data_IF_354080044195
#
_entry.id   IF_354080044195
#
_cell.length_a   1.000
_cell.length_b   1.000
_cell.length_c   1.000
_cell.angle_alpha   90.00
_cell.angle_beta   90.00
_cell.angle_gamma   90.00
#
_symmetry.space_group_name_H-M   'P 1'
#
loop_
_entity.id
_entity.type
_entity.pdbx_description
1 polymer ?
#
# COMPACT_ATOMS: atom_id res chain seq x y z
N UNK A 1 -13.70 17.36 -9.53
CA UNK A 1 -12.98 18.32 -8.94
C UNK A 1 -12.87 16.97 -7.65
N UNK A 2 -11.12 16.96 -7.51
CA UNK A 2 -11.28 16.09 -6.10
C UNK A 2 -10.79 16.67 -4.70
N UNK A 3 -11.18 16.10 -3.90
CA UNK A 3 -11.32 17.10 -2.57
C UNK A 3 -9.72 16.00 -1.93
N UNK A 4 -8.94 16.52 -1.05
CA UNK A 4 -7.83 15.75 -0.56
C UNK A 4 -8.09 16.69 1.12
N UNK A 5 -8.23 15.30 2.42
CA UNK A 5 -8.47 15.82 3.63
C UNK A 5 -6.97 15.19 4.55
N UNK A 6 -6.86 15.89 5.76
CA UNK A 6 -5.32 15.88 6.18
C UNK A 6 -5.79 14.56 7.15
N UNK A 7 -4.63 13.73 7.20
CA UNK A 7 -4.59 12.15 8.11
C UNK A 7 -5.45 12.81 9.60
N UNK A 8 -5.48 13.70 10.14
CA UNK A 8 -5.99 14.45 11.19
C UNK A 8 -7.72 14.49 11.18
N UNK A 9 -8.33 14.58 9.83
CA UNK A 9 -9.94 14.68 9.29
C UNK A 9 -9.73 13.23 9.30
N UNK A 10 -9.08 12.41 8.46
CA UNK A 10 -9.61 11.31 7.95
C UNK A 10 -9.88 10.38 9.62
N UNK A 11 -8.77 10.19 10.35
CA UNK A 11 -8.65 9.77 11.69
C UNK A 11 -9.72 10.03 12.65
N UNK A 12 -10.16 11.55 12.45
CA UNK A 12 -11.54 11.94 13.20
C UNK A 12 -12.39 11.43 12.58
N UNK A 13 -12.62 11.13 11.25
CA UNK A 13 -14.03 10.20 10.85
C UNK A 13 -13.77 8.65 10.79
N UNK A 14 -12.69 7.81 11.17
CA UNK A 14 -12.64 6.57 11.60
C UNK A 14 -12.86 6.08 13.12
N UNK A 15 -12.47 7.51 14.32
CA UNK A 15 -12.75 7.12 15.32
C UNK A 15 -14.28 6.87 15.88
N UNK A 16 -15.43 7.28 15.00
CA UNK A 16 -16.62 6.29 15.44
C UNK A 16 -16.56 5.21 15.49
N UNK A 17 -16.45 4.44 14.28
CA UNK A 17 -16.64 3.72 13.58
C UNK A 17 -15.88 2.49 13.93
N UNK A 18 -14.31 3.28 14.73
CA UNK A 18 -13.78 2.16 15.45
C UNK A 18 -13.65 1.97 16.83
N UNK A 19 -14.57 3.20 17.73
CA UNK A 19 -15.20 3.15 18.98
C UNK A 19 -16.58 1.80 18.78
N UNK A 20 -17.43 2.08 17.88
CA UNK A 20 -18.38 0.72 17.39
C UNK A 20 -17.66 -0.69 16.80
N UNK A 21 -16.84 -1.02 16.90
CA UNK A 21 -15.82 -1.76 16.13
C UNK A 21 -15.95 -2.07 15.06
N UNK A 22 -16.76 -1.34 13.97
CA UNK A 22 -17.00 -1.60 12.86
C UNK A 22 -15.37 -2.06 11.98
N UNK A 23 -15.83 -2.94 11.21
CA UNK A 23 -14.49 -3.87 9.97
C UNK A 23 -13.83 -2.68 9.22
N UNK A 24 -13.63 -1.91 9.53
CA UNK A 24 -12.52 -0.41 8.62
C UNK A 24 -11.73 -1.40 7.60
N UNK A 25 -10.79 -1.62 8.79
CA UNK A 25 -9.55 -2.50 8.04
C UNK A 25 -9.74 -3.96 6.83
N UNK A 26 -10.98 -4.64 7.33
CA UNK A 26 -11.77 -5.50 6.56
C UNK A 26 -12.08 -4.70 5.21
N UNK A 27 -12.99 -4.15 5.07
CA UNK A 27 -13.29 -2.78 3.89
C UNK A 27 -12.36 -2.68 3.20
N UNK A 28 -10.88 -2.00 4.50
CA UNK A 28 -10.29 -1.50 2.81
C UNK A 28 -9.52 -2.58 2.14
N UNK A 29 -9.05 -4.04 3.12
CA UNK A 29 -8.64 -5.06 2.51
C UNK A 29 -9.01 -6.02 1.41
N UNK A 30 -10.85 -5.90 1.77
CA UNK A 30 -11.03 -6.19 0.28
C UNK A 30 -11.20 -5.43 -0.94
N UNK A 31 -11.15 -3.89 -0.57
CA UNK A 31 -10.88 -2.92 -1.59
C UNK A 31 -9.45 -3.26 -2.15
N UNK A 32 -8.67 -3.01 -1.07
CA UNK A 32 -7.20 -3.11 -1.98
C UNK A 32 -7.04 -4.85 -2.83
N UNK A 33 -7.50 -5.80 -2.36
CA UNK A 33 -7.51 -7.27 -3.30
C UNK A 33 -8.20 -7.18 -4.69
N UNK A 34 -9.82 -6.19 -4.58
CA UNK A 34 -9.83 -5.90 -5.75
C UNK A 34 -9.21 -5.27 -7.05
N UNK A 35 -8.54 -4.35 -6.17
CA UNK A 35 -7.42 -3.59 -7.21
C UNK A 35 -6.58 -4.55 -7.58
N UNK A 36 -5.71 -5.49 -6.44
CA UNK A 36 -4.54 -6.64 -7.23
C UNK A 36 -5.26 -7.32 -8.15
N UNK A 37 -6.22 -7.71 -8.20
CA UNK A 37 -6.76 -8.88 -8.70
C UNK A 37 -7.14 -7.83 -10.09
N UNK A 38 -7.30 -6.99 -10.39
CA UNK A 38 -7.87 -6.26 -11.62
C UNK A 38 -5.66 -5.66 -12.25
N UNK A 39 -5.25 -5.29 -11.33
CA UNK A 39 -4.05 -5.21 -11.68
C UNK A 39 -3.17 -6.40 -12.71
N UNK A 40 -3.38 -7.46 -11.91
CA UNK A 40 -3.29 -9.08 -11.97
C UNK A 40 -3.43 -9.48 -13.41
N UNK A 41 -5.03 -9.14 -13.79
CA UNK A 41 -5.87 -9.10 -14.64
C UNK A 41 -5.16 -8.38 -16.08
N UNK A 42 -4.85 -7.45 -15.91
CA UNK A 42 -4.15 -6.32 -17.11
C UNK A 42 -3.26 -7.11 -17.45
N UNK A 43 -2.71 -7.85 -16.85
CA UNK A 43 -1.21 -8.51 -17.38
C UNK A 43 -1.73 -10.07 -18.36
N UNK A 44 -2.50 -9.86 -19.26
CA UNK A 44 -2.85 -10.98 -19.59
C UNK A 44 -2.04 -12.40 -20.41
N UNK A 45 -0.91 -11.80 -20.83
CA UNK A 45 0.20 -12.40 -21.61
C UNK A 45 0.90 -13.44 -20.66
N UNK A 46 0.78 -13.49 -19.51
CA UNK A 46 0.97 -14.38 -18.94
C UNK A 46 0.91 -15.91 -18.56
N UNK A 47 1.23 -16.94 -18.39
CA UNK A 47 0.53 -18.07 -18.19
C UNK A 47 0.56 -18.53 -16.51
N UNK A 48 -0.16 -18.42 -16.05
CA UNK A 48 -0.79 -18.53 -14.10
C UNK A 48 -1.28 -17.92 -13.88
N UNK A 49 -1.69 -17.93 -12.42
CA UNK A 49 -2.60 -16.94 -11.67
C UNK A 49 -1.77 -16.07 -10.78
N UNK A 50 -0.31 -15.61 -11.46
CA UNK A 50 0.22 -14.16 -11.27
C UNK A 50 1.32 -14.47 -9.75
N UNK A 51 2.17 -13.26 -9.72
CA UNK A 51 2.79 -13.48 -8.56
C UNK A 51 2.76 -11.92 -7.78
N UNK A 52 2.75 -11.70 -6.77
CA UNK A 52 2.44 -10.63 -5.71
C UNK A 52 3.97 -10.73 -4.93
N UNK A 53 4.33 -9.15 -5.18
CA UNK A 53 5.54 -9.21 -3.88
C UNK A 53 5.01 -7.97 -3.17
N UNK A 54 4.71 -8.11 -1.33
CA UNK A 54 4.07 -7.27 -0.90
C UNK A 54 5.26 -6.80 -0.13
N UNK A 55 5.87 -5.78 0.68
CA UNK A 55 6.39 -4.92 1.13
C UNK A 55 5.01 -4.33 2.31
N UNK A 56 5.54 -5.42 3.85
CA UNK A 56 4.88 -5.06 4.73
C UNK A 56 5.58 -4.08 5.96
N UNK A 57 4.65 -2.94 6.49
CA UNK A 57 5.32 -2.29 6.78
C UNK A 57 4.56 -2.48 8.74
N UNK A 58 4.69 -2.07 9.50
CA UNK A 58 4.56 -2.60 10.95
C UNK A 58 3.45 -2.12 11.26
N UNK A 59 2.78 -1.38 11.00
CA UNK A 59 1.05 -0.36 11.35
C UNK A 59 0.12 -1.22 10.61
N UNK A 60 -1.37 -0.39 10.50
CA UNK A 60 -2.11 -0.59 10.16
C UNK A 60 -2.14 -0.85 8.33
N UNK A 61 -1.11 -0.21 8.02
CA UNK A 61 -0.84 -0.23 6.18
C UNK A 61 -0.42 -1.73 6.12
N UNK A 62 0.33 -1.91 6.89
CA UNK A 62 0.46 -2.84 6.84
C UNK A 62 -0.27 -4.36 6.99
N UNK A 63 -1.27 -3.95 7.71
CA UNK A 63 -2.50 -4.98 8.53
C UNK A 63 -3.05 -5.22 6.86
N UNK A 64 -3.58 -4.10 6.40
CA UNK A 64 -4.55 -3.97 5.23
C UNK A 64 -4.17 -5.08 3.82
N UNK A 65 -2.51 -4.22 3.84
CA UNK A 65 -1.71 -5.38 2.19
C UNK A 65 -1.67 -6.76 3.19
N UNK A 66 -1.75 -6.91 4.44
CA UNK A 66 -1.66 -8.42 4.78
C UNK A 66 -2.51 -9.24 4.48
N UNK A 67 -4.29 -8.83 5.04
CA UNK A 67 -5.32 -9.17 4.65
C UNK A 67 -5.66 -9.59 3.33
N UNK A 68 -5.33 -8.46 2.25
CA UNK A 68 -5.29 -8.41 0.97
C UNK A 68 -4.14 -9.47 0.12
N UNK A 69 -3.33 -9.81 0.39
CA UNK A 69 -2.56 -10.70 0.09
C UNK A 69 -2.77 -11.68 0.54
N UNK A 70 -3.26 -12.81 1.71
CA UNK A 70 -3.94 -13.28 1.84
C UNK A 70 -5.05 -13.55 1.02
N UNK A 71 -5.93 -12.87 0.48
CA UNK A 71 -7.16 -13.05 -0.29
C UNK A 71 -6.62 -13.37 -1.64
N UNK A 72 -5.66 -12.88 -2.27
CA UNK A 72 -5.09 -13.24 -3.51
C UNK A 72 -4.46 -14.26 -3.27
N UNK A 73 -3.66 -14.95 -2.27
CA UNK A 73 -2.76 -16.41 -2.04
C UNK A 73 -4.24 -17.24 -2.42
N UNK A 74 -5.24 -17.32 -1.61
CA UNK A 74 -5.78 -17.96 -1.31
C UNK A 74 -6.97 -18.26 -2.87
N UNK A 75 -6.87 -17.09 -3.58
CA UNK A 75 -7.33 -17.25 -5.85
C UNK A 75 -6.14 -17.83 -5.92
N UNK A 76 -5.22 -18.22 -5.54
CA UNK A 76 -4.23 -19.27 -6.29
C UNK A 76 -3.24 -18.50 -6.71
N UNK A 77 -2.93 -17.42 -6.45
CA UNK A 77 -1.81 -16.02 -7.31
C UNK A 77 -0.48 -16.86 -5.73
N UNK A 78 0.62 -16.93 -6.49
CA UNK A 78 2.34 -16.79 -6.11
C UNK A 78 2.19 -15.43 -5.05
N UNK A 79 2.36 -15.49 -4.16
CA UNK A 79 2.32 -14.25 -2.85
C UNK A 79 3.26 -14.20 -2.02
N UNK A 80 4.41 -13.59 -2.05
CA UNK A 80 5.89 -13.29 -1.44
C UNK A 80 5.42 -12.22 -0.39
N UNK A 81 5.67 -11.99 0.83
CA UNK A 81 5.91 -10.78 1.75
C UNK A 81 7.41 -10.95 2.31
N UNK A 82 7.71 -9.53 2.25
CA UNK A 82 8.93 -8.83 3.27
C UNK A 82 8.52 -8.07 3.99
N UNK A 83 8.96 -8.22 5.42
CA UNK A 83 8.70 -7.62 6.40
C UNK A 83 9.65 -6.38 6.97
N UNK A 84 9.47 -5.14 6.42
CA UNK A 84 10.24 -4.17 6.46
C UNK A 84 10.53 -3.71 8.34
N UNK A 85 10.15 -4.56 8.93
CA UNK A 85 10.11 -4.36 10.89
C UNK A 85 10.56 -5.40 11.23
N UNK A 86 10.95 -5.91 12.87
CA UNK A 86 10.47 -6.41 13.43
C UNK A 86 9.12 -7.00 14.00
N UNK A 87 8.31 -6.57 13.99
CA UNK A 87 7.11 -6.60 14.20
C UNK A 87 6.03 -6.39 13.26
N UNK A 88 5.12 -7.32 12.68
CA UNK A 88 3.53 -6.58 11.86
C UNK A 88 2.18 -6.94 12.31
N UNK A 89 1.10 -6.54 11.69
CA UNK A 89 0.02 -7.03 12.66
C UNK A 89 -0.09 -8.24 12.56
N UNK A 90 0.21 -8.69 13.59
CA UNK A 90 -0.20 -10.22 14.11
C UNK A 90 -1.19 -11.14 13.27
N UNK A 91 -2.47 -10.43 13.37
CA UNK A 91 -3.61 -11.51 13.09
C UNK A 91 -3.43 -11.85 11.70
N UNK A 92 -3.10 -10.31 10.50
CA UNK A 92 -3.19 -10.65 9.40
C UNK A 92 -1.84 -11.09 8.48
N UNK A 93 -0.71 -10.81 9.28
CA UNK A 93 0.46 -11.74 8.89
C UNK A 93 -0.18 -13.33 9.34
N UNK A 94 -0.11 -14.19 10.22
CA UNK A 94 -0.87 -15.45 10.75
C UNK A 94 -1.65 -15.77 9.26
N UNK A 95 -2.91 -14.94 8.95
CA UNK A 95 -3.35 -15.26 7.96
C UNK A 95 -3.18 -15.47 6.81
N UNK A 96 -2.36 -14.54 6.27
CA UNK A 96 -1.39 -14.51 4.82
C UNK A 96 -1.08 -15.64 5.11
N UNK A 97 0.36 -16.04 6.00
CA UNK A 97 0.56 -17.37 6.16
C UNK A 97 0.29 -18.32 6.09
N UNK A 98 -1.49 -18.35 6.88
CA UNK A 98 -1.81 -19.88 6.55
C UNK A 98 -2.74 -20.15 5.28
N UNK A 99 -2.61 -18.82 4.87
CA UNK A 99 -3.67 -18.87 3.01
C UNK A 99 -2.71 -18.91 2.01
N UNK A 100 -1.36 -19.50 2.26
CA UNK A 100 0.27 -19.57 1.76
C UNK A 100 0.90 -18.62 0.92
N UNK A 101 1.02 -17.40 1.44
CA UNK A 101 1.60 -16.73 1.48
C UNK A 101 2.98 -16.95 1.79
N UNK A 102 3.94 -16.79 1.13
CA UNK A 102 5.65 -17.55 1.69
C UNK A 102 6.34 -16.03 2.15
N UNK A 103 7.43 -15.94 2.90
CA UNK A 103 8.37 -14.72 3.44
C UNK A 103 9.20 -14.59 2.83
N UNK A 104 9.64 -13.97 2.33
CA UNK A 104 11.51 -13.30 1.76
C UNK A 104 12.15 -12.66 3.32
N UNK A 105 13.73 -12.84 3.06
CA UNK A 105 14.19 -11.99 4.24
C UNK A 105 14.20 -10.74 3.89
N UNK A 106 14.11 -9.36 4.44
CA UNK A 106 14.03 -8.42 4.23
C UNK A 106 15.59 -7.94 4.10
N UNK A 107 17.14 -8.45 4.80
CA UNK A 107 18.67 -8.80 5.13
C UNK A 107 18.89 -9.61 3.96
N UNK A 108 18.15 -10.10 2.90
CA UNK A 108 18.61 -10.45 1.48
C UNK A 108 18.23 -10.10 0.55
N UNK A 109 18.94 -9.14 -0.20
CA UNK A 109 18.85 -8.49 -1.20
C UNK A 109 18.87 -9.03 -2.25
N UNK A 110 19.26 -9.93 -2.37
CA UNK A 110 19.64 -11.05 -3.89
C UNK A 110 18.12 -11.90 -3.99
N UNK A 111 17.69 -12.12 -2.96
CA UNK A 111 15.93 -13.11 -2.39
C UNK A 111 14.97 -12.36 -2.86
N UNK A 112 15.03 -11.22 -2.61
CA UNK A 112 14.61 -9.94 -2.78
C UNK A 112 14.71 -9.15 -4.28
N UNK A 113 15.37 -8.88 -4.71
CA UNK A 113 15.85 -8.74 -6.39
C UNK A 113 15.31 -9.68 -6.96
N UNK A 114 15.18 -11.17 -7.02
CA UNK A 114 14.32 -12.28 -7.57
C UNK A 114 13.30 -12.39 -7.65
N UNK A 115 12.68 -11.92 -6.21
CA UNK A 115 11.11 -11.92 -6.08
C UNK A 115 11.17 -10.32 -6.84
N UNK A 116 11.30 -9.68 -6.94
CA UNK A 116 11.20 -7.93 -7.76
C UNK A 116 10.73 -8.82 -9.27
N UNK A 117 11.95 -9.53 -9.56
CA UNK A 117 12.63 -9.95 -11.27
C UNK A 117 11.28 -10.78 -11.49
N UNK A 118 10.54 -11.30 -10.65
CA UNK A 118 9.45 -12.45 -11.22
C UNK A 118 7.80 -11.39 -10.60
N UNK A 119 8.09 -10.96 -10.33
CA UNK A 119 6.42 -10.02 -9.74
C UNK A 119 5.68 -9.38 -10.64
N UNK A 120 4.37 -10.03 -10.89
CA UNK A 120 3.53 -9.30 -11.51
C UNK A 120 3.13 -7.77 -11.08
N UNK A 121 2.80 -7.71 -10.14
CA UNK A 121 2.37 -6.65 -8.74
C UNK A 121 3.10 -6.40 -7.76
N UNK A 122 4.05 -5.46 -7.34
CA UNK A 122 4.36 -5.04 -6.00
C UNK A 122 3.51 -4.55 -4.99
N UNK A 123 3.17 -4.47 -4.22
CA UNK A 123 2.39 -3.80 -3.22
C UNK A 123 3.30 -2.90 -2.09
N UNK A 124 2.89 -1.58 -2.16
CA UNK A 124 3.55 -1.11 -0.90
C UNK A 124 2.59 -0.84 -0.06
N UNK A 125 2.89 -1.53 1.01
CA UNK A 125 2.10 -1.43 2.45
C UNK A 125 3.11 -0.90 3.68
N UNK A 126 4.29 -0.30 3.63
CA UNK A 126 5.22 0.15 4.47
C UNK A 126 4.51 1.05 5.21
N UNK A 127 3.71 2.65 4.85
CA UNK A 127 3.83 3.46 5.65
C UNK A 127 2.09 3.97 5.33
N UNK A 128 1.35 4.40 6.00
CA UNK A 128 0.16 4.85 5.73
C UNK A 128 0.22 6.41 6.43
N UNK A 129 -1.06 7.02 6.60
CA UNK A 129 -1.06 7.91 7.33
C UNK A 129 -0.74 8.16 9.01
N UNK A 130 -0.58 7.01 9.42
CA UNK A 130 -0.15 6.37 10.93
C UNK A 130 1.17 7.43 11.26
N UNK A 131 1.79 7.52 10.80
CA UNK A 131 3.39 7.56 11.09
C UNK A 131 3.47 9.49 11.05
N UNK A 132 4.11 9.97 11.89
CA UNK A 132 4.57 11.54 12.31
C UNK A 132 5.73 12.24 11.23
N UNK A 133 6.52 11.28 11.12
CA UNK A 133 7.69 11.01 10.04
C UNK A 133 7.76 10.41 8.57
N UNK A 134 7.27 10.99 8.04
CA UNK A 134 6.89 10.20 6.70
C UNK A 134 8.20 9.59 6.09
N UNK A 135 9.86 10.12 6.02
CA UNK A 135 10.34 9.51 5.77
C UNK A 135 10.97 8.20 5.76
N UNK A 136 11.58 7.25 4.97
CA UNK A 136 11.85 5.73 4.77
C UNK A 136 12.95 5.64 5.81
N UNK A 137 13.16 5.30 6.56
CA UNK A 137 14.61 5.16 7.58
C UNK A 137 14.61 3.57 7.62
N UNK A 138 16.58 3.69 7.54
CA UNK A 138 16.99 1.89 8.14
C UNK A 138 16.14 0.47 7.20
N UNK A 139 15.65 -0.59 8.03
CA UNK A 139 15.47 -1.46 6.91
C UNK A 139 14.66 -1.43 5.97
N UNK A 140 12.92 -0.85 6.28
CA UNK A 140 12.26 0.18 5.44
C UNK A 140 12.81 0.69 4.03
N UNK A 141 13.85 1.87 4.42
CA UNK A 141 14.77 2.14 3.28
C UNK A 141 15.47 1.42 2.32
N UNK A 142 16.35 0.87 3.13
CA UNK A 142 16.96 -0.51 2.40
C UNK A 142 16.04 -1.13 1.53
N UNK A 143 15.07 -1.75 1.70
CA UNK A 143 14.37 -2.62 1.09
C UNK A 143 13.50 -1.96 -0.39
N UNK A 144 13.21 -0.75 0.05
CA UNK A 144 12.56 0.47 -1.44
C UNK A 144 14.22 0.45 -2.05
N UNK A 145 14.83 0.70 -1.59
CA UNK A 145 15.67 1.01 -2.11
C UNK A 145 16.74 -0.06 -3.51
N UNK A 146 16.70 -1.17 -2.81
CA UNK A 146 16.69 -2.64 -3.32
C UNK A 146 15.56 -2.79 -4.68
N UNK A 147 14.44 -2.66 -4.18
CA UNK A 147 13.08 -2.54 -4.94
C UNK A 147 13.80 -1.63 -6.18
N UNK A 148 13.51 -0.56 -5.72
CA UNK A 148 14.07 0.18 -7.07
C UNK A 148 15.00 0.03 -8.18
N UNK A 149 15.92 -0.35 -7.47
CA UNK A 149 17.39 -0.72 -8.32
C UNK A 149 17.10 -2.23 -9.11
N UNK A 150 16.15 -3.14 -8.66
CA UNK A 150 15.88 -3.74 -9.46
C UNK A 150 15.25 -4.07 -10.46
N UNK A 151 13.99 -3.09 -10.14
CA UNK A 151 13.05 -2.51 -11.31
C UNK A 151 13.81 -1.77 -12.35
N UNK A 152 14.44 -0.98 -12.23
CA UNK A 152 15.62 -0.01 -13.09
C UNK A 152 15.99 -1.29 -14.29
N UNK A 153 16.43 -2.45 -13.31
CA UNK A 153 16.76 -4.18 -14.98
C UNK A 153 15.89 -4.55 -15.64
N UNK A 154 14.80 -4.35 -15.52
CA UNK A 154 13.64 -4.54 -15.76
C UNK A 154 13.50 -4.24 -17.25
N UNK A 155 13.27 -4.83 -18.33
CA UNK A 155 12.49 -4.55 -19.58
C UNK A 155 10.53 -4.38 -19.47
N UNK A 156 10.42 -5.52 -18.60
CA UNK A 156 9.13 -5.57 -18.32
C UNK A 156 8.30 -5.03 -16.99
N UNK A 157 8.36 -4.04 -16.44
CA UNK A 157 7.77 -3.20 -14.97
C UNK A 157 6.63 -4.48 -14.53
N UNK A 158 6.73 -4.31 -13.35
CA UNK A 158 5.41 -5.17 -12.68
C UNK A 158 4.90 -3.76 -12.65
N UNK A 159 3.14 -3.62 -12.12
CA UNK A 159 2.35 -2.98 -11.83
C UNK A 159 2.56 -2.39 -10.33
N UNK A 160 3.07 -1.50 -9.93
CA UNK A 160 3.32 -1.30 -8.25
C UNK A 160 1.89 -0.40 -7.75
N UNK A 161 1.55 -0.87 -7.31
CA UNK A 161 0.21 -0.72 -6.18
C UNK A 161 0.80 -0.03 -4.94
N UNK A 162 1.09 1.33 -3.98
CA UNK A 162 0.77 1.82 -3.31
C UNK A 162 -0.69 1.62 -2.21
N UNK A 163 -0.39 1.69 -0.64
CA UNK A 163 -2.01 0.82 -0.04
C UNK A 163 -1.78 2.24 1.05
N UNK A 164 -3.26 2.95 0.72
CA UNK A 164 -3.25 4.09 1.21
C UNK A 164 -2.64 5.64 0.64
N UNK A 165 -1.36 5.42 0.85
CA UNK A 165 0.00 6.71 -0.03
C UNK A 165 1.05 5.48 -0.22
N UNK A 166 2.11 6.42 -1.17
CA UNK A 166 3.07 5.53 -1.68
C UNK A 166 4.14 5.98 -0.11
N UNK A 167 4.24 4.91 0.23
CA UNK A 167 5.35 5.24 1.52
C UNK A 167 6.12 6.26 1.12
N UNK A 168 7.18 6.98 2.23
CA UNK A 168 7.80 8.06 2.11
C UNK A 168 7.45 9.58 2.01
N UNK A 169 5.93 9.87 1.58
CA UNK A 169 5.60 10.81 0.90
C UNK A 169 4.53 11.43 1.98
N UNK A 170 4.55 12.96 2.52
CA UNK A 170 3.93 13.96 3.39
C UNK A 170 2.36 13.66 2.94
N UNK A 171 1.61 12.63 3.87
CA UNK A 171 -0.10 12.52 3.18
C UNK A 171 -0.78 13.83 3.37
N UNK A 172 -0.05 15.09 4.61
CA UNK A 172 -0.89 16.01 4.59
C UNK A 172 -0.71 17.01 3.83
N UNK A 173 0.38 17.19 3.52
CA UNK A 173 1.37 18.31 2.67
C UNK A 173 2.09 17.90 1.28
N UNK A 174 1.79 16.72 0.84
CA UNK A 174 2.72 16.66 0.01
C UNK A 174 4.25 16.60 0.03
N UNK A 175 4.90 16.64 0.93
CA UNK A 175 6.52 16.43 0.76
C UNK A 175 7.13 14.86 0.32
N UNK A 176 8.25 15.30 -0.44
CA UNK A 176 8.85 14.67 -0.30
C UNK A 176 10.38 14.66 0.38
N UNK A 177 11.00 13.87 1.71
CA UNK A 177 12.15 14.60 2.94
C UNK A 177 13.04 13.75 1.79
N UNK A 178 12.71 12.41 1.44
CA UNK A 178 13.73 11.38 0.92
C UNK A 178 13.69 10.81 0.34
N UNK A 179 13.88 11.08 -1.35
CA UNK A 179 14.03 10.94 -2.77
C UNK A 179 13.70 8.85 -2.55
N UNK A 180 13.92 8.30 -1.34
CA UNK A 180 13.75 6.91 -1.27
C UNK A 180 12.06 6.59 -1.59
N UNK A 181 11.11 6.74 -2.21
CA UNK A 181 10.20 6.52 -2.69
C UNK A 181 9.36 5.64 -3.62
N UNK A 182 8.82 4.58 -3.82
CA UNK A 182 8.87 3.68 -4.50
C UNK A 182 7.63 4.27 -5.58
N UNK A 183 7.95 4.51 -6.75
CA UNK A 183 6.58 5.53 -7.70
C UNK A 183 5.27 4.25 -7.79
N UNK A 184 4.32 4.67 -7.75
CA UNK A 184 3.18 3.75 -7.89
C UNK A 184 2.29 4.22 -9.33
N UNK A 185 2.01 2.82 -10.09
CA UNK A 185 0.84 3.33 -10.96
C UNK A 185 -0.12 3.09 -10.60
N UNK A 186 -0.67 2.71 -9.51
CA UNK A 186 -2.42 2.70 -8.66
C UNK A 186 -1.91 3.29 -7.25
N UNK A 187 -2.32 4.47 -6.91
CA UNK A 187 -2.60 4.41 -5.42
C UNK A 187 -4.05 3.91 -4.24
N UNK A 188 -4.31 3.24 -4.26
CA UNK A 188 -5.41 2.94 -3.42
C UNK A 188 -5.50 3.09 -2.08
N UNK A 189 -6.18 4.11 -1.93
CA UNK A 189 -7.00 4.90 -0.80
C UNK A 189 -8.36 4.87 -0.11
N UNK A 190 -8.44 4.75 1.15
CA UNK A 190 -9.11 4.55 1.67
C UNK A 190 -10.03 5.32 2.28
N UNK A 191 -11.34 5.49 2.12
CA UNK A 191 -12.24 6.70 2.82
C UNK A 191 -12.22 7.94 2.58
N UNK A 192 -11.08 8.49 2.43
CA UNK A 192 -10.77 9.79 1.66
C UNK A 192 -9.53 9.99 0.91
N UNK A 193 -9.28 10.97 0.39
CA UNK A 193 -7.87 11.13 -0.45
C UNK A 193 -7.37 11.71 0.24
N UNK A 194 -6.28 11.40 0.78
CA UNK A 194 -5.04 12.62 1.51
C UNK A 194 -4.64 13.37 0.85
N UNK A 195 -4.77 14.44 1.62
CA UNK A 195 -4.25 16.24 0.63
C UNK A 195 -2.85 15.73 0.02
N UNK A 196 -2.17 15.15 0.24
CA UNK A 196 -0.40 14.75 -0.67
C UNK A 196 -0.65 14.18 -1.38
N UNK A 197 -1.91 13.50 -1.73
CA UNK A 197 -1.85 12.78 -2.85
C UNK A 197 -2.00 13.74 -4.21
N UNK A 198 -3.07 14.83 -3.82
CA UNK A 198 -2.92 15.85 -4.79
C UNK A 198 -2.19 17.09 -5.09
N UNK A 199 -0.78 16.81 -4.19
CA UNK A 199 0.05 18.25 -3.75
C UNK A 199 1.23 17.89 -4.38
N UNK A 200 2.16 18.35 -4.97
CA UNK A 200 3.85 17.97 -5.67
C UNK A 200 4.35 18.30 -4.17
N UNK A 201 4.94 17.53 -4.52
CA UNK A 201 5.89 16.98 -5.47
C UNK A 201 5.30 15.09 -5.04
N UNK A 202 4.61 15.11 -4.30
CA UNK A 202 3.91 13.52 -4.06
C UNK A 202 3.17 13.26 -5.02
N UNK A 203 2.18 13.96 -5.76
CA UNK A 203 1.50 13.93 -6.57
C UNK A 203 2.28 12.95 -7.97
N UNK A 204 2.91 13.15 -8.44
CA UNK A 204 4.12 12.79 -9.11
C UNK A 204 4.46 10.86 -8.78
N UNK A 205 4.48 11.05 -7.97
CA UNK A 205 4.85 8.85 -6.51
C UNK A 205 3.20 8.56 -7.11
N UNK A 206 1.79 9.03 -7.09
CA UNK A 206 0.87 8.44 -6.52
C UNK A 206 0.20 7.69 -7.56
N UNK A 207 0.44 7.80 -9.01
CA UNK A 207 -0.36 7.14 -9.89
C UNK A 207 -1.60 7.41 -10.16
N UNK A 208 -2.34 6.64 -10.53
CA UNK A 208 -3.89 7.02 -10.46
C UNK A 208 -4.45 6.51 -9.44
N UNK A 209 -4.96 7.25 -8.43
CA UNK A 209 -6.00 7.42 -7.54
C UNK A 209 -7.30 6.72 -7.25
N UNK A 210 -7.24 5.63 -6.56
CA UNK A 210 -8.27 4.79 -6.67
C UNK A 210 -9.01 4.70 -4.69
N UNK A 211 -10.06 5.63 -4.90
CA UNK A 211 -10.79 5.87 -3.06
C UNK A 211 -11.62 4.60 -3.27
N UNK A 212 -11.04 3.80 -2.31
CA UNK A 212 -12.61 2.83 -1.40
C UNK A 212 -13.26 3.42 -0.45
N UNK A 213 -14.66 3.02 -1.08
CA UNK A 213 -15.11 4.15 0.15
C UNK A 213 -15.56 2.63 1.68
N UNK A 214 -15.22 3.22 2.30
CA UNK A 214 -14.98 2.05 3.60
C UNK A 214 -16.52 2.64 4.82
N UNK A 215 -17.23 3.53 4.69
CA UNK A 215 -17.93 4.15 5.09
C UNK A 215 -18.01 5.29 5.98
N UNK A 216 -17.13 5.98 5.04
CA UNK A 216 -16.60 7.66 6.16
C UNK A 216 -17.24 9.00 5.60
N UNK A 217 -17.82 8.55 4.48
CA UNK A 217 -18.87 9.81 3.92
C UNK A 217 -19.61 10.73 4.81
N UNK A 218 -20.58 9.89 5.22
CA UNK A 218 -21.19 10.79 6.67
C UNK A 218 -20.48 11.81 7.42
N UNK A 219 -19.77 11.25 8.15
CA UNK A 219 -18.60 11.72 8.79
C UNK A 219 -17.39 12.98 8.07
N UNK A 220 -17.63 12.71 7.15
CA UNK A 220 -16.48 13.52 5.93
C UNK A 220 -17.23 14.83 5.77
N UNK A 221 -19.00 14.49 5.53
CA UNK A 221 -19.87 15.59 5.07
C UNK A 221 -19.68 16.90 6.04
N UNK A 222 -19.89 18.09 5.54
CA UNK A 222 -19.19 18.86 6.08
C UNK A 222 -18.18 19.63 6.50
N UNK A 223 -16.78 18.64 6.19
CA UNK A 223 -15.75 18.85 6.67
C UNK A 223 -14.86 19.48 5.28
N UNK A 224 -14.81 20.51 5.61
CA UNK A 224 -13.76 21.55 4.61
C UNK A 224 -12.45 20.66 4.31
N UNK A 225 -12.23 20.06 3.27
CA UNK A 225 -11.21 19.38 2.28
C UNK A 225 -9.95 20.76 2.69
N UNK A 226 -8.46 20.07 2.56
CA UNK A 226 -7.84 21.11 3.19
C UNK A 226 -7.03 21.59 1.76
N UNK A 227 -7.33 20.67 0.44
CA UNK A 227 -6.89 21.01 -1.03
C UNK A 227 -8.37 20.66 -1.81
N UNK A 228 -8.10 21.42 -3.09
CA UNK A 228 -9.48 20.91 -3.69
C UNK A 228 -8.52 21.24 -5.23
N UNK A 229 -8.78 20.12 -6.47
CA UNK A 229 -8.07 20.69 -7.82
C UNK A 229 -9.20 19.56 -8.76
#
# INVERSE_FOLDING_TARGET
MAEGYSSAQVRAAEAPHLARREPLMQRAADGLARELRAALGARKDRRGAGSVLVLVGPGNNGGDALYAAAEISSSGSDVSLVLTADRAHRRGLAVALDDGCSRIAADDPAALAAAVARADVIVDGILGIGTAEPALRGRPREVVATVIEALGRREDAPVVVAVDLPSGIGPDDGAVPDGTVLPADVTVTFGAIKAGLLLEPARSYAGRIRLVDIGLGPDLAGVEPIVRT
#
